data_IF_046543371836
#
_entry.id   IF_046543371836
#
_cell.length_a   1.000
_cell.length_b   1.000
_cell.length_c   1.000
_cell.angle_alpha   90.00
_cell.angle_beta   90.00
_cell.angle_gamma   90.00
#
_symmetry.space_group_name_H-M   'P 1'
#
loop_
_entity.id
_entity.type
_entity.pdbx_description
1 polymer ?
#
# COMPACT_ATOMS: atom_id res chain seq x y z
N UNK A 1 3.11 13.22 -5.41
CA UNK A 1 3.52 11.93 -5.27
C UNK A 1 3.14 11.35 -6.69
N UNK A 2 3.83 10.50 -6.97
CA UNK A 2 3.79 10.23 -8.82
C UNK A 2 3.31 8.28 -7.84
N UNK A 3 2.34 8.08 -8.77
CA UNK A 3 2.14 6.24 -8.85
C UNK A 3 3.03 5.15 -8.32
N UNK A 4 4.18 5.60 -9.25
CA UNK A 4 5.24 4.88 -9.25
C UNK A 4 5.95 4.58 -8.21
N UNK A 5 6.13 5.92 -7.63
CA UNK A 5 6.63 6.11 -5.77
C UNK A 5 5.85 5.32 -4.73
N UNK A 6 3.84 5.51 -5.23
CA UNK A 6 3.57 5.05 -3.61
C UNK A 6 4.04 3.61 -3.93
N UNK A 7 4.13 3.26 -5.31
CA UNK A 7 4.12 1.45 -5.54
C UNK A 7 5.09 0.94 -5.17
N UNK A 8 6.86 1.62 -5.24
CA UNK A 8 8.01 1.70 -4.53
C UNK A 8 7.69 1.45 -2.92
N UNK A 9 6.63 2.33 -2.25
CA UNK A 9 6.66 2.38 -0.66
C UNK A 9 5.95 1.06 -0.87
N UNK A 10 4.61 1.01 -1.04
CA UNK A 10 3.96 0.05 -1.18
C UNK A 10 4.96 -1.60 -0.83
N UNK A 11 5.70 -1.69 -2.17
CA UNK A 11 6.12 -2.75 -2.12
C UNK A 11 7.26 -3.52 -0.67
N UNK A 12 8.10 -2.05 -0.53
CA UNK A 12 8.98 -1.81 0.87
C UNK A 12 8.10 -2.45 1.79
N UNK A 13 6.74 -1.91 2.50
CA UNK A 13 6.48 -1.94 3.33
C UNK A 13 5.87 -3.55 3.48
N UNK A 14 5.07 -3.76 2.20
CA UNK A 14 4.94 -5.23 2.20
C UNK A 14 5.75 -6.05 2.83
N UNK A 15 6.99 -6.00 2.45
CA UNK A 15 8.18 -6.82 2.21
C UNK A 15 8.37 -6.93 3.45
N UNK A 16 8.30 -5.63 4.57
CA UNK A 16 8.70 -5.82 5.86
C UNK A 16 7.55 -6.20 6.86
N UNK A 17 6.44 -5.73 6.37
CA UNK A 17 5.20 -6.64 7.19
C UNK A 17 5.47 -8.19 7.15
N UNK A 18 5.63 -8.80 5.81
CA UNK A 18 6.01 -10.14 5.57
C UNK A 18 7.04 -10.68 6.53
N UNK A 19 7.90 -9.90 6.68
CA UNK A 19 9.17 -10.31 7.45
C UNK A 19 8.80 -10.75 8.75
N UNK A 20 8.16 -9.59 9.53
CA UNK A 20 7.68 -9.37 10.54
C UNK A 20 6.45 -10.08 10.75
N UNK A 21 5.68 -10.61 10.31
CA UNK A 21 4.73 -11.55 10.34
C UNK A 21 5.81 -13.46 10.35
N UNK A 22 7.06 -13.33 9.19
CA UNK A 22 7.53 -14.42 9.78
C UNK A 22 8.36 -14.51 10.67
N UNK A 23 8.82 -13.45 11.66
CA UNK A 23 9.38 -13.26 12.79
C UNK A 23 8.85 -13.45 13.83
N UNK A 24 7.57 -12.66 14.07
CA UNK A 24 6.51 -12.27 15.51
C UNK A 24 5.42 -13.58 14.88
N UNK A 25 4.97 -13.87 13.97
CA UNK A 25 3.76 -14.41 13.81
C UNK A 25 2.53 -13.22 13.55
N UNK A 26 1.86 -13.32 12.70
CA UNK A 26 0.77 -12.72 11.90
C UNK A 26 -0.38 -12.15 13.03
N UNK A 27 -0.18 -12.65 14.65
CA UNK A 27 -1.00 -12.14 15.53
C UNK A 27 -0.28 -11.46 16.41
N UNK A 28 0.72 -10.23 16.05
CA UNK A 28 1.60 -9.82 16.74
C UNK A 28 0.86 -8.70 16.40
N UNK A 29 0.80 -8.06 17.51
CA UNK A 29 0.27 -6.64 17.56
C UNK A 29 1.25 -4.96 16.79
N UNK A 30 2.33 -5.80 16.76
CA UNK A 30 3.22 -4.93 16.02
C UNK A 30 2.70 -5.31 14.18
N UNK A 31 2.95 -6.29 13.86
CA UNK A 31 2.55 -6.94 12.84
C UNK A 31 0.97 -6.31 11.93
N UNK A 32 0.05 -6.76 12.99
CA UNK A 32 -1.22 -5.95 12.50
C UNK A 32 -1.49 -4.35 12.71
N UNK A 33 -0.68 -3.56 13.56
CA UNK A 33 -0.56 -1.93 13.37
C UNK A 33 0.43 -1.73 12.22
N UNK A 34 1.54 -2.40 11.50
CA UNK A 34 1.67 -2.31 10.19
C UNK A 34 1.25 -2.60 9.21
N UNK A 35 0.15 -3.77 9.04
CA UNK A 35 -0.43 -3.99 8.19
C UNK A 35 -1.80 -3.46 8.10
N UNK A 36 -2.49 -2.50 9.37
CA UNK A 36 -3.49 -1.27 9.06
C UNK A 36 -2.63 -0.26 8.23
N UNK A 37 -1.34 0.25 8.83
CA UNK A 37 -0.95 1.14 7.97
C UNK A 37 -0.80 0.84 6.54
N UNK A 38 -0.21 -0.29 6.44
CA UNK A 38 -0.53 -0.76 4.64
C UNK A 38 -1.51 -0.40 3.84
N UNK A 39 -2.44 -1.16 4.34
CA UNK A 39 -4.13 -0.75 4.14
C UNK A 39 -4.46 0.33 3.25
N UNK A 40 -4.21 1.48 4.80
CA UNK A 40 -4.07 2.94 4.33
C UNK A 40 -3.24 3.31 3.38
N UNK A 41 -2.44 2.83 3.09
CA UNK A 41 -1.19 3.39 1.71
C UNK A 41 -2.11 2.98 0.28
N UNK A 42 -2.30 1.30 0.52
CA UNK A 42 -3.10 0.92 -0.90
C UNK A 42 -3.93 1.81 -1.23
N UNK A 43 -5.19 2.15 -0.06
CA UNK A 43 -6.65 2.97 -0.42
C UNK A 43 -6.17 4.35 -0.91
N UNK A 44 -4.40 5.03 -0.65
CA UNK A 44 -4.24 6.27 -1.36
C UNK A 44 -3.99 5.96 -2.68
N UNK A 45 -3.24 4.68 -2.60
CA UNK A 45 -2.45 4.52 -4.33
C UNK A 45 -4.02 4.37 -5.30
N UNK A 46 -4.87 3.24 -4.77
CA UNK A 46 -5.95 2.92 -5.38
C UNK A 46 -6.80 4.38 -5.80
N UNK A 47 -7.08 5.00 -4.52
CA UNK A 47 -7.58 6.56 -5.21
C UNK A 47 -6.91 7.25 -6.28
N UNK A 48 -5.38 7.58 -5.80
CA UNK A 48 -5.00 8.36 -6.96
C UNK A 48 -4.88 7.74 -8.44
N UNK A 49 -5.01 6.23 -8.35
CA UNK A 49 -4.86 5.23 -9.80
C UNK A 49 -6.42 5.62 -10.34
N UNK A 50 -7.18 5.63 -9.21
CA UNK A 50 -8.99 6.00 -10.05
C UNK A 50 -8.64 7.31 -10.53
N UNK A 51 -8.28 8.16 -9.83
CA UNK A 51 -8.16 9.85 -10.01
C UNK A 51 -7.67 9.94 -11.67
N UNK A 52 -6.24 9.02 -11.83
CA UNK A 52 -5.45 9.44 -12.62
C UNK A 52 -6.06 8.84 -13.73
N UNK A 53 -6.52 7.09 -13.91
CA UNK A 53 -7.31 6.69 -14.76
C UNK A 53 -8.88 7.63 -15.25
N UNK A 54 -9.38 7.79 -14.48
CA UNK A 54 -10.88 8.62 -14.82
C UNK A 54 -10.88 10.32 -15.63
N UNK A 55 -9.28 10.74 -15.09
CA UNK A 55 -8.85 12.05 -16.28
C UNK A 55 -8.47 11.21 -17.34
N UNK A 56 -8.12 10.37 -17.57
CA UNK A 56 -7.66 9.90 -19.00
C UNK A 56 -9.00 9.68 -19.89
N UNK A 57 -10.35 8.54 -19.27
CA UNK A 57 -11.54 8.86 -20.00
C UNK A 57 -12.36 9.82 -20.26
N UNK A 58 -12.18 10.81 -19.47
CA UNK A 58 -12.72 12.23 -19.19
C UNK A 58 -12.03 12.68 -20.67
N UNK A 59 -10.72 12.72 -21.33
CA UNK A 59 -10.30 13.58 -22.55
C UNK A 59 -10.20 11.74 -24.09
N UNK A 60 -11.29 10.90 -24.08
CA UNK A 60 -11.48 10.44 -25.15
C UNK A 60 -12.42 10.17 -25.73
#
# INVERSE_FOLDING_TARGET
>A
MNLEQLEKLMEKERRELNRMANLHGLKDERVLDKSSRLDRIMDKYLHTKRAVNQNNQAHS
#
